data_IF_733387125832
#
_entry.id   IF_733387125832
#
_cell.length_a   1.000
_cell.length_b   1.000
_cell.length_c   1.000
_cell.angle_alpha   90.00
_cell.angle_beta   90.00
_cell.angle_gamma   90.00
#
_symmetry.space_group_name_H-M   'P 1'
#
loop_
_entity.id
_entity.type
_entity.pdbx_description
1 polymer ?
#
# COMPACT_ATOMS: atom_id res chain seq x y z
N UNK A 1 -53.78 33.38 -21.37
CA UNK A 1 -52.95 32.74 -20.73
C UNK A 1 -51.63 33.48 -20.03
N UNK A 2 -51.71 33.78 -18.67
CA UNK A 2 -50.73 34.76 -18.21
C UNK A 2 -49.27 33.86 -17.62
N UNK A 3 -48.38 34.58 -18.75
CA UNK A 3 -46.74 34.64 -19.14
C UNK A 3 -46.09 35.06 -17.05
N UNK A 4 -45.61 33.35 -16.43
CA UNK A 4 -44.87 33.91 -15.49
C UNK A 4 -42.99 34.29 -15.87
N UNK A 5 -42.47 34.97 -15.35
CA UNK A 5 -41.35 35.62 -15.24
C UNK A 5 -40.42 35.11 -14.27
N UNK A 6 -39.58 34.45 -14.57
CA UNK A 6 -38.22 33.97 -13.88
C UNK A 6 -36.95 34.53 -13.73
N UNK A 7 -36.54 35.04 -13.02
CA UNK A 7 -35.27 36.00 -12.73
C UNK A 7 -34.59 35.13 -11.67
N UNK A 8 -33.37 34.52 -12.44
CA UNK A 8 -32.01 34.06 -11.94
C UNK A 8 -31.20 34.64 -11.51
N UNK A 9 -30.69 35.20 -10.41
CA UNK A 9 -29.63 35.81 -9.79
C UNK A 9 -27.88 35.15 -10.12
N UNK A 10 -27.22 35.44 -11.05
CA UNK A 10 -26.29 34.44 -11.43
C UNK A 10 -25.23 34.11 -10.43
N UNK A 11 -24.98 34.76 -8.90
CA UNK A 11 -24.49 33.98 -7.91
C UNK A 11 -25.18 32.98 -7.64
N UNK A 12 -26.34 33.03 -7.33
CA UNK A 12 -27.66 31.90 -6.67
C UNK A 12 -26.97 30.81 -7.71
N UNK A 13 -27.10 30.95 -8.87
CA UNK A 13 -27.13 30.44 -10.13
C UNK A 13 -25.68 29.37 -9.79
N UNK A 14 -24.46 29.87 -9.80
CA UNK A 14 -23.13 29.07 -9.06
C UNK A 14 -23.11 28.39 -8.06
N UNK A 15 -23.50 28.94 -6.89
CA UNK A 15 -23.76 28.95 -5.71
C UNK A 15 -24.92 27.11 -5.71
N UNK A 16 -25.59 27.08 -6.36
CA UNK A 16 -26.49 25.89 -7.03
C UNK A 16 -25.51 24.96 -7.40
N UNK A 17 -24.71 25.53 -8.69
CA UNK A 17 -24.23 24.58 -9.61
C UNK A 17 -23.02 24.13 -8.56
N UNK A 18 -22.15 24.74 -8.05
CA UNK A 18 -21.30 24.10 -7.26
C UNK A 18 -22.06 22.74 -6.11
N UNK A 19 -22.75 23.81 -5.53
CA UNK A 19 -22.84 22.79 -4.41
C UNK A 19 -23.73 20.94 -5.32
N UNK A 20 -24.45 20.88 -6.41
CA UNK A 20 -24.87 19.63 -7.12
C UNK A 20 -23.63 19.35 -7.47
N UNK A 21 -22.41 19.69 -8.00
CA UNK A 21 -21.04 19.17 -8.44
C UNK A 21 -20.71 18.46 -7.07
N UNK A 22 -20.10 19.30 -5.83
CA UNK A 22 -19.84 18.55 -4.67
C UNK A 22 -20.36 17.39 -4.06
N UNK A 23 -21.92 17.37 -3.96
CA UNK A 23 -22.49 15.99 -3.72
C UNK A 23 -22.68 15.11 -4.39
N UNK A 24 -22.05 15.37 -6.10
CA UNK A 24 -22.28 14.27 -6.61
C UNK A 24 -20.87 13.82 -6.42
N UNK A 25 -19.52 14.72 -6.56
CA UNK A 25 -17.95 14.02 -6.19
C UNK A 25 -18.31 13.16 -4.94
N UNK A 26 -18.78 14.29 -3.92
CA UNK A 26 -18.85 13.03 -2.93
C UNK A 26 -19.58 11.55 -3.04
N UNK A 27 -20.69 11.74 -3.50
CA UNK A 27 -21.70 10.22 -3.45
C UNK A 27 -20.93 9.48 -4.90
N UNK A 28 -20.23 9.66 -5.49
CA UNK A 28 -19.10 9.31 -6.39
C UNK A 28 -18.11 8.70 -6.10
N UNK A 29 -17.40 9.55 -5.03
CA UNK A 29 -16.00 8.75 -4.58
C UNK A 29 -15.99 8.06 -4.16
N UNK A 30 -15.00 6.51 -5.12
CA UNK A 30 -14.46 5.53 -4.77
C UNK A 30 -13.25 5.64 -4.25
N UNK A 31 -12.48 5.51 -3.19
CA UNK A 31 -11.19 5.12 -2.45
C UNK A 31 -10.46 4.62 -3.22
N UNK A 32 -9.09 4.97 -3.79
CA UNK A 32 -8.27 4.03 -4.07
C UNK A 32 -8.25 3.11 -3.87
N UNK A 33 -7.75 1.58 -4.49
CA UNK A 33 -7.24 0.36 -3.62
C UNK A 33 -6.31 0.53 -3.19
N UNK A 34 -5.19 1.47 -3.39
CA UNK A 34 -3.88 1.79 -2.73
C UNK A 34 -3.53 2.19 -1.88
N UNK A 35 -4.97 2.40 -1.15
CA UNK A 35 -4.91 3.75 -0.28
C UNK A 35 -5.17 2.39 1.26
N UNK A 36 -5.31 1.42 1.07
CA UNK A 36 -5.63 0.28 2.17
C UNK A 36 -4.20 0.36 2.61
N UNK A 37 -4.24 0.77 3.90
CA UNK A 37 -2.61 0.60 4.84
C UNK A 37 -1.91 -1.00 4.81
N UNK A 38 -1.34 -1.89 4.25
CA UNK A 38 -1.09 -3.04 4.00
C UNK A 38 -1.74 -3.40 4.80
N UNK A 39 -3.07 -4.46 4.54
CA UNK A 39 -4.16 -4.50 5.59
C UNK A 39 -3.24 -6.21 6.29
N UNK A 40 -3.00 -5.81 7.83
CA UNK A 40 -1.70 -6.40 8.67
C UNK A 40 -1.50 -8.06 7.86
N UNK A 41 -0.25 -7.86 7.15
CA UNK A 41 0.51 -9.18 6.67
C UNK A 41 1.29 -9.53 7.63
N UNK A 42 0.96 -8.58 8.92
CA UNK A 42 1.72 -9.18 10.40
C UNK A 42 1.23 -9.94 11.36
N UNK A 43 -0.21 -10.12 11.44
CA UNK A 43 -1.08 -10.97 12.32
C UNK A 43 -0.38 -12.23 12.49
N UNK A 44 0.37 -13.04 11.56
CA UNK A 44 1.30 -13.96 12.02
C UNK A 44 2.27 -14.07 10.89
N UNK A 45 3.05 -12.92 10.76
CA UNK A 45 4.16 -13.22 10.48
C UNK A 45 5.69 -13.99 11.00
N UNK A 46 5.68 -15.15 11.04
CA UNK A 46 6.92 -15.39 11.27
C UNK A 46 8.36 -15.47 10.81
N UNK A 47 9.38 -14.99 11.96
CA UNK A 47 10.72 -14.72 11.37
C UNK A 47 11.52 -15.95 12.25
N UNK A 48 12.59 -16.57 11.60
CA UNK A 48 13.26 -17.38 12.16
C UNK A 48 15.11 -16.80 12.33
N UNK A 49 15.81 -17.00 13.56
CA UNK A 49 16.96 -16.09 13.45
C UNK A 49 17.90 -17.40 13.63
N UNK A 50 18.48 -17.40 12.67
CA UNK A 50 19.67 -18.42 12.79
C UNK A 50 21.21 -18.26 13.21
N UNK A 51 21.90 -18.48 14.01
CA UNK A 51 23.20 -17.81 14.04
C UNK A 51 24.50 -19.20 14.58
N UNK A 52 25.49 -18.66 13.68
CA UNK A 52 26.73 -19.45 13.78
C UNK A 52 28.17 -18.79 13.82
N UNK A 53 29.05 -19.60 13.96
CA UNK A 53 30.76 -18.97 13.98
C UNK A 53 30.97 -18.12 12.93
N UNK A 54 30.17 -18.22 11.60
CA UNK A 54 30.63 -17.30 10.46
C UNK A 54 29.53 -15.90 9.94
N UNK A 55 28.32 -16.13 10.79
CA UNK A 55 27.35 -15.22 10.45
C UNK A 55 26.31 -15.70 11.25
N UNK A 56 24.55 -14.88 10.91
CA UNK A 56 23.32 -14.58 11.21
C UNK A 56 23.28 -14.44 10.38
N UNK A 57 21.70 -15.51 10.25
CA UNK A 57 20.75 -15.35 9.31
C UNK A 57 19.59 -14.73 9.66
N UNK A 58 18.52 -14.28 9.15
CA UNK A 58 17.02 -13.89 9.80
C UNK A 58 16.20 -14.59 8.38
N UNK A 59 15.84 -15.45 8.40
CA UNK A 59 14.69 -15.95 7.96
C UNK A 59 13.23 -15.89 7.93
N UNK A 60 12.56 -15.30 7.07
CA UNK A 60 10.90 -15.15 6.81
C UNK A 60 10.39 -16.34 6.47
N UNK A 61 10.09 -16.95 7.48
CA UNK A 61 9.10 -18.48 6.81
C UNK A 61 7.90 -18.26 5.71
N UNK A 62 7.73 -17.33 5.84
CA UNK A 62 6.65 -16.99 4.80
C UNK A 62 6.17 -17.19 3.17
N UNK A 63 7.64 -16.12 3.10
CA UNK A 63 8.26 -16.19 1.71
C UNK A 63 9.04 -16.82 1.38
N UNK A 64 10.01 -17.20 2.32
CA UNK A 64 11.51 -18.05 1.86
C UNK A 64 12.37 -16.97 1.61
N UNK A 65 12.26 -15.79 2.03
CA UNK A 65 13.28 -14.70 1.50
C UNK A 65 14.28 -14.55 3.27
N UNK A 66 15.42 -14.24 3.03
CA UNK A 66 16.57 -14.43 4.04
C UNK A 66 17.32 -13.16 4.07
N UNK A 67 17.64 -12.92 5.12
CA UNK A 67 19.03 -11.36 5.44
C UNK A 67 20.35 -12.21 6.06
N UNK A 68 21.40 -12.09 5.15
CA UNK A 68 22.24 -12.56 5.95
C UNK A 68 23.58 -11.23 6.70
N UNK A 69 23.63 -11.74 7.99
CA UNK A 69 24.27 -10.39 8.76
C UNK A 69 25.84 -11.28 8.69
N UNK A 70 26.66 -10.45 8.12
CA UNK A 70 28.24 -11.12 8.88
C UNK A 70 28.33 -10.18 10.14
N UNK A 71 28.46 -10.62 11.06
CA UNK A 71 29.03 -9.66 12.45
C UNK A 71 28.20 -8.38 13.12
N UNK A 72 28.60 -8.02 13.95
CA UNK A 72 28.56 -6.90 14.59
C UNK A 72 28.92 -6.10 14.15
N UNK A 73 28.06 -4.91 13.37
CA UNK A 73 28.94 -3.50 12.55
C UNK A 73 28.87 -3.60 11.20
N UNK A 74 28.74 -4.61 10.61
CA UNK A 74 28.45 -4.52 8.62
C UNK A 74 27.07 -4.16 8.76
N UNK A 75 26.63 -3.11 8.66
CA UNK A 75 25.50 -3.04 7.92
C UNK A 75 25.30 -3.15 6.94
N UNK A 76 25.40 -4.73 5.95
CA UNK A 76 25.29 -5.32 4.93
C UNK A 76 23.99 -5.91 5.66
N UNK A 77 23.14 -5.47 4.90
CA UNK A 77 21.60 -6.39 4.48
C UNK A 77 21.23 -6.66 3.12
N UNK A 78 21.81 -8.06 2.96
CA UNK A 78 21.63 -7.62 1.69
C UNK A 78 20.26 -9.18 1.87
N UNK A 79 19.39 -9.22 1.13
CA UNK A 79 18.32 -10.03 0.58
C UNK A 79 18.45 -11.00 -0.11
N UNK A 80 17.89 -12.19 -0.15
CA UNK A 80 18.15 -13.30 -0.96
C UNK A 80 17.10 -14.08 -0.90
N UNK A 81 16.97 -14.71 -1.86
CA UNK A 81 15.37 -15.62 -1.48
C UNK A 81 16.28 -17.37 -2.01
N UNK A 82 15.67 -18.10 -1.08
CA UNK A 82 15.75 -19.66 -1.17
C UNK A 82 15.16 -20.28 -2.72
N UNK A 83 14.55 -19.62 -3.69
CA UNK A 83 14.90 -20.11 -4.89
C UNK A 83 15.46 -19.42 -5.78
N UNK A 84 16.22 -19.00 -5.41
CA UNK A 84 17.72 -18.65 -5.90
C UNK A 84 18.58 -19.40 -5.93
N UNK A 85 18.79 -20.75 -5.02
CA UNK A 85 19.32 -21.25 -4.58
C UNK A 85 19.51 -22.67 -5.23
N UNK A 86 18.30 -22.52 -5.94
CA UNK A 86 18.05 -24.23 -6.65
C UNK A 86 19.61 -23.82 -7.97
N UNK A 87 20.44 -25.18 -7.60
CA UNK A 87 21.62 -25.73 -8.60
C UNK A 87 20.32 -25.48 -9.96
N UNK A 88 21.19 -25.05 -11.17
CA UNK A 88 20.14 -25.02 -12.67
C UNK A 88 20.81 -26.75 -12.66
N UNK A 89 19.89 -27.41 -13.04
CA UNK A 89 20.39 -29.05 -13.29
C UNK A 89 21.31 -28.36 -14.88
N UNK A 90 22.47 -28.83 -14.73
CA UNK A 90 23.29 -28.95 -15.85
C UNK A 90 22.09 -30.13 -17.19
#
# INVERSE_FOLDING_TARGET
MKTLHFTIDLRSFFLGALTLLGVLLLANFTPSPNNQPEQDKTENRRYQAVTGASGSFILDTQTGEYIQIYGVGKNSRTRFSFNDLQPQSK
#
